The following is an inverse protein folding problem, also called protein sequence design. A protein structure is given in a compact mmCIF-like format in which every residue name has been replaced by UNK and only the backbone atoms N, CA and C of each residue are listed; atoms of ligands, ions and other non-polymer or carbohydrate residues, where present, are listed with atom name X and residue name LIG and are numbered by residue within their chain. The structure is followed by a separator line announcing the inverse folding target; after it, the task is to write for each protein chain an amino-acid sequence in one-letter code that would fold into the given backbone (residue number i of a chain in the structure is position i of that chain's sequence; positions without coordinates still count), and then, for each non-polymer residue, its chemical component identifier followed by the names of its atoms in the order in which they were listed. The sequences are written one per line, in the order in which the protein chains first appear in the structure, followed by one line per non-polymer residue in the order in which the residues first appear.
data_IF_478747763043
#
_entry.id   IF_478747763043
#
_cell.length_a   1.000
_cell.length_b   1.000
_cell.length_c   1.000
_cell.angle_alpha   90.00
_cell.angle_beta   90.00
_cell.angle_gamma   90.00
#
_symmetry.space_group_name_H-M   'P 1'
#
loop_
_entity.id
_entity.type
_entity.pdbx_description
1 polymer ?
#
# COMPACT_ATOMS: atom_id res chain seq x y z
N UNK A 1 -11.44 0.39 20.27
CA UNK A 1 -11.65 0.98 19.37
C UNK A 1 -11.04 0.01 18.16
N UNK A 2 -12.05 -0.04 16.96
CA UNK A 2 -11.86 -0.47 15.85
C UNK A 2 -10.89 -0.40 15.06
N UNK A 3 -9.26 -0.80 14.76
CA UNK A 3 -8.22 -0.61 13.99
C UNK A 3 -9.36 -0.94 12.42
N UNK A 4 -8.93 -0.42 11.64
CA UNK A 4 -8.98 -0.42 10.08
C UNK A 4 -8.03 -0.84 9.43
N UNK A 5 -7.69 -1.95 8.60
CA UNK A 5 -6.55 -2.88 7.75
C UNK A 5 -6.79 -1.91 6.93
N UNK A 6 -5.41 -0.83 7.11
CA UNK A 6 -4.96 0.08 5.92
C UNK A 6 -4.95 -0.45 4.28
N UNK A 7 -5.22 0.55 3.46
CA UNK A 7 -5.73 -0.35 1.88
C UNK A 7 -4.25 0.45 1.29
N UNK A 8 -3.22 -0.12 0.67
CA UNK A 8 -2.56 0.65 0.09
C UNK A 8 -2.52 0.16 -1.77
N UNK A 9 -2.42 2.12 -2.22
CA UNK A 9 -2.28 1.47 -4.11
C UNK A 9 -1.22 1.45 -4.50
N UNK A 10 -0.73 0.10 -5.29
CA UNK A 10 0.22 -0.38 -6.07
C UNK A 10 1.00 0.43 -6.75
N UNK A 11 0.10 0.82 -7.43
CA UNK A 11 0.36 2.15 -8.68
C UNK A 11 1.59 3.13 -7.96
N UNK A 12 1.50 3.32 -7.03
CA UNK A 12 2.00 4.46 -6.40
C UNK A 12 3.95 3.98 -6.15
N UNK A 13 4.10 2.91 -5.97
CA UNK A 13 5.34 2.19 -6.22
C UNK A 13 5.60 2.00 -7.76
N UNK A 14 5.13 1.88 -8.44
CA UNK A 14 5.60 2.11 -9.83
C UNK A 14 5.11 3.20 -10.50
N UNK A 15 5.14 4.44 -10.10
CA UNK A 15 5.08 5.96 -10.56
C UNK A 15 6.25 6.53 -11.04
N UNK A 16 6.23 7.30 -12.11
CA UNK A 16 7.27 8.37 -12.91
C UNK A 16 7.69 9.38 -11.41
N UNK A 17 6.56 9.66 -10.78
CA UNK A 17 6.59 10.55 -9.77
C UNK A 17 7.33 10.21 -8.85
N UNK A 18 7.99 10.95 -8.24
CA UNK A 18 8.95 10.36 -6.96
C UNK A 18 8.48 10.58 -5.93
N UNK A 19 7.56 11.61 -5.45
CA UNK A 19 6.77 12.01 -4.38
C UNK A 19 6.02 10.60 -3.97
N UNK A 20 5.17 10.37 -5.42
CA UNK A 20 4.30 8.90 -5.02
C UNK A 20 4.86 8.29 -4.54
N UNK A 21 6.52 7.61 -5.46
CA UNK A 21 6.54 6.19 -4.62
C UNK A 21 7.40 6.36 -2.86
N UNK A 22 7.63 7.84 -2.64
CA UNK A 22 7.80 8.12 -1.43
C UNK A 22 6.39 7.82 -0.29
N UNK A 23 5.75 8.28 -0.75
CA UNK A 23 4.00 8.19 -0.27
C UNK A 23 3.79 6.46 -0.19
N UNK A 24 4.15 5.59 -1.37
CA UNK A 24 4.14 4.24 -0.92
C UNK A 24 4.87 3.53 0.25
N UNK A 25 6.24 4.11 0.18
CA UNK A 25 6.71 3.74 1.17
C UNK A 25 7.02 4.02 2.71
N UNK A 26 5.91 5.74 2.94
CA UNK A 26 6.00 5.94 4.00
C UNK A 26 4.33 4.79 4.39
N UNK A 27 3.39 4.74 3.58
CA UNK A 27 2.43 4.08 3.99
C UNK A 27 2.48 2.62 4.49
N UNK A 28 3.27 2.25 3.29
CA UNK A 28 3.84 0.89 3.95
C UNK A 28 4.74 0.72 5.35
N UNK A 29 5.73 1.55 5.26
CA UNK A 29 6.25 1.75 6.28
C UNK A 29 5.64 2.04 8.09
N UNK A 30 4.37 3.06 7.88
CA UNK A 30 3.71 3.05 8.88
C UNK A 30 2.56 1.80 9.27
N UNK A 31 1.62 1.02 7.99
CA UNK A 31 0.96 -0.04 8.45
C UNK A 31 1.83 -1.21 8.97
N UNK A 32 3.03 -1.30 8.71
CA UNK A 32 4.02 -2.14 9.13
C UNK A 32 4.48 -1.86 10.62
N UNK A 33 4.65 -0.84 10.87
CA UNK A 33 4.82 -0.34 12.14
C UNK A 33 3.78 -0.30 13.32
N UNK A 34 2.65 -0.26 12.70
CA UNK A 34 1.71 0.29 13.74
C UNK A 34 0.56 -1.47 13.89
N UNK A 35 -0.20 -2.30 12.90
CA UNK A 35 -0.78 -2.89 12.81
C UNK A 35 0.31 -4.55 12.47
N UNK A 36 1.15 -3.88 11.61
CA UNK A 36 2.07 -5.06 11.01
C UNK A 36 1.64 -6.05 9.60
N UNK A 37 0.49 -5.54 9.21
CA UNK A 37 -0.19 -5.81 8.47
C UNK A 37 -0.92 -4.47 7.26
N UNK A 38 -1.08 -4.78 5.90
CA UNK A 38 -1.86 -3.86 5.31
C UNK A 38 -3.06 -4.79 4.10
N UNK A 39 -3.60 -4.55 3.48
CA UNK A 39 -4.41 -4.48 2.16
C UNK A 39 -3.67 -4.16 1.17
N UNK A 40 -3.30 -4.55 -0.04
CA UNK A 40 -2.59 -4.12 -1.22
C UNK A 40 -3.58 -4.10 -2.44
N UNK A 41 -3.68 -3.12 -3.28
CA UNK A 41 -4.67 -2.41 -3.54
C UNK A 41 -3.87 -2.70 -5.36
N UNK A 42 -4.73 -2.31 -6.44
CA UNK A 42 -3.82 -2.19 -7.85
C UNK A 42 -2.67 -3.16 -8.19
N UNK A 43 -2.49 -4.04 -7.76
CA UNK A 43 -1.45 -4.61 -7.88
C UNK A 43 -1.30 -5.25 -9.29
N UNK A 44 -1.96 -5.54 -9.85
CA UNK A 44 -2.15 -6.27 -11.46
C UNK A 44 -2.30 -7.49 -11.35
N UNK A 45 -2.38 -8.06 -10.44
CA UNK A 45 -2.77 -9.83 -10.03
C UNK A 45 -4.47 -9.67 -10.62
N UNK A 46 -4.95 -10.52 -11.64
CA UNK A 46 -6.48 -10.84 -12.08
C UNK A 46 -6.93 -11.41 -10.31
N UNK A 47 -7.79 -11.12 -10.35
CA UNK A 47 -9.12 -11.74 -9.85
C UNK A 47 -9.57 -13.21 -10.02
N UNK A 48 -9.85 -13.54 -11.09
CA UNK A 48 -9.96 -14.84 -11.85
C UNK A 48 -8.87 -15.16 -12.32
N UNK A 49 -7.93 -16.44 -12.10
CA UNK A 49 -7.09 -17.38 -12.63
C UNK A 49 -7.50 -17.98 -14.13
#
# INVERSE_FOLDING_TARGET
MSRSIPSIDFRLATSDDPEKRQQFVDEVGDALKDIGFFALTNHGIPRSL
#
